data_IF_323145115199
#
_entry.id   IF_323145115199
#
_cell.length_a   1.000
_cell.length_b   1.000
_cell.length_c   1.000
_cell.angle_alpha   90.00
_cell.angle_beta   90.00
_cell.angle_gamma   90.00
#
_symmetry.space_group_name_H-M   'P 1'
#
loop_
_entity.id
_entity.type
_entity.pdbx_description
1 polymer ?
#
# COMPACT_ATOMS: atom_id res chain seq x y z
N UNK A 1 23.56 -26.17 -6.98
CA UNK A 1 23.33 -25.29 -7.36
C UNK A 1 24.24 -24.00 -6.60
N UNK A 2 24.75 -22.78 -7.63
CA UNK A 2 25.94 -21.81 -7.25
C UNK A 2 24.30 -20.73 -6.90
N UNK A 3 24.30 -20.29 -5.55
CA UNK A 3 24.00 -19.19 -5.48
C UNK A 3 24.51 -17.86 -6.14
N UNK A 4 23.49 -16.89 -6.25
CA UNK A 4 24.48 -14.98 -6.62
C UNK A 4 24.93 -15.14 -5.72
N UNK A 5 26.51 -15.02 -5.48
CA UNK A 5 27.01 -14.62 -4.68
C UNK A 5 27.18 -13.19 -5.01
N UNK A 6 26.28 -12.66 -3.85
CA UNK A 6 26.03 -10.43 -4.09
C UNK A 6 26.58 -10.73 -2.85
N UNK A 7 28.01 -9.92 -3.04
CA UNK A 7 28.40 -9.31 -1.52
C UNK A 7 27.44 -8.10 -1.06
N UNK A 8 27.37 -8.52 0.42
CA UNK A 8 26.26 -7.85 1.07
C UNK A 8 26.85 -5.99 1.03
N UNK A 9 25.80 -5.49 1.13
CA UNK A 9 26.27 -3.86 0.76
C UNK A 9 26.89 -3.48 -0.63
N UNK A 10 26.87 -4.33 -1.72
CA UNK A 10 27.60 -3.99 -2.84
C UNK A 10 26.41 -3.41 -3.43
N UNK A 11 26.91 -2.41 -4.78
CA UNK A 11 26.14 -1.71 -5.90
C UNK A 11 25.20 -3.37 -6.54
N UNK A 12 25.58 -4.00 -6.64
CA UNK A 12 25.25 -5.29 -7.29
C UNK A 12 24.26 -5.81 -6.44
N UNK A 13 24.07 -5.99 -4.74
CA UNK A 13 23.27 -5.78 -4.19
C UNK A 13 21.72 -4.81 -4.29
N UNK A 14 22.38 -3.76 -4.52
CA UNK A 14 21.46 -2.90 -4.48
C UNK A 14 20.38 -2.72 -5.53
N UNK A 15 21.54 -3.20 -6.78
CA UNK A 15 20.30 -3.27 -7.71
C UNK A 15 19.39 -4.92 -8.30
N UNK A 16 20.20 -5.60 -7.65
CA UNK A 16 19.70 -6.53 -7.53
C UNK A 16 17.80 -6.66 -6.64
N UNK A 17 18.25 -5.99 -5.63
CA UNK A 17 17.06 -5.80 -4.69
C UNK A 17 16.32 -4.53 -5.51
N UNK A 18 16.63 -3.51 -6.08
CA UNK A 18 15.28 -2.87 -7.26
C UNK A 18 14.68 -3.42 -7.68
N UNK A 19 15.42 -4.45 -8.55
CA UNK A 19 14.82 -5.61 -9.70
C UNK A 19 13.49 -6.21 -9.03
N UNK A 20 14.10 -6.56 -7.78
CA UNK A 20 13.21 -8.01 -7.61
C UNK A 20 12.38 -6.78 -7.22
N UNK A 21 12.38 -5.73 -6.05
CA UNK A 21 10.82 -5.01 -5.78
C UNK A 21 10.25 -4.74 -7.09
N UNK A 22 10.85 -3.91 -7.96
CA UNK A 22 9.82 -3.88 -9.05
C UNK A 22 9.44 -4.75 -10.02
N UNK A 23 9.88 -6.09 -9.86
CA UNK A 23 9.14 -7.66 -11.02
C UNK A 23 8.24 -7.84 -10.23
N UNK A 24 7.96 -7.67 -8.22
CA UNK A 24 7.02 -7.98 -7.50
C UNK A 24 5.78 -7.41 -7.42
N UNK A 25 6.16 -5.88 -7.71
CA UNK A 25 5.39 -5.06 -7.60
C UNK A 25 4.17 -5.12 -9.36
N UNK A 26 5.52 -4.92 -10.19
CA UNK A 26 4.94 -5.58 -11.85
C UNK A 26 3.70 -6.40 -11.63
N UNK A 27 4.25 -7.54 -11.15
CA UNK A 27 3.24 -8.84 -10.88
C UNK A 27 1.82 -8.30 -10.41
N UNK A 28 2.12 -7.62 -9.04
CA UNK A 28 1.19 -7.63 -8.12
C UNK A 28 0.01 -6.33 -8.48
N UNK A 29 0.77 -5.45 -9.86
CA UNK A 29 -0.49 -4.62 -10.56
C UNK A 29 -0.85 -5.39 -11.99
N UNK A 30 -0.75 -5.65 -12.31
CA UNK A 30 -1.18 -7.18 -12.76
C UNK A 30 -2.19 -7.40 -12.53
N UNK A 31 -2.12 -8.48 -11.56
CA UNK A 31 -2.69 -9.15 -10.83
C UNK A 31 -4.28 -8.38 -10.32
N UNK A 32 -4.08 -7.17 -9.34
CA UNK A 32 -4.74 -5.90 -9.06
C UNK A 32 -5.52 -5.39 -10.08
N UNK A 33 -4.97 -4.43 -10.86
CA UNK A 33 -5.00 -3.82 -11.80
C UNK A 33 -6.02 -4.28 -13.30
N UNK A 34 -4.83 -5.43 -13.78
CA UNK A 34 -5.47 -5.98 -14.63
C UNK A 34 -6.42 -7.43 -14.80
N UNK A 35 -6.27 -8.41 -14.14
CA UNK A 35 -6.84 -9.68 -13.56
C UNK A 35 -8.15 -9.83 -12.68
N UNK A 36 -7.71 -8.59 -12.16
CA UNK A 36 -8.68 -8.57 -10.72
C UNK A 36 -8.64 -9.84 -10.02
N UNK A 37 -7.93 -10.46 -9.62
CA UNK A 37 -7.30 -11.29 -8.60
C UNK A 37 -6.12 -11.16 -8.23
N UNK A 38 -5.75 -11.55 -6.57
CA UNK A 38 -4.58 -10.99 -6.13
C UNK A 38 -3.88 -12.55 -5.31
N UNK A 39 -2.67 -12.61 -4.95
CA UNK A 39 -2.49 -13.23 -4.37
C UNK A 39 -2.45 -13.06 -3.12
N UNK A 40 -3.43 -13.27 -1.66
CA UNK A 40 -3.42 -12.74 -0.96
C UNK A 40 -2.59 -13.20 0.25
N UNK A 41 -1.52 -13.81 0.14
CA UNK A 41 -0.20 -14.49 0.85
C UNK A 41 1.32 -14.34 0.10
N UNK A 42 1.61 -13.19 -0.18
CA UNK A 42 2.91 -13.51 -0.62
C UNK A 42 3.66 -13.53 0.11
N UNK A 43 4.05 -14.40 0.85
CA UNK A 43 4.86 -14.79 2.05
C UNK A 43 6.23 -15.27 1.45
N UNK A 44 7.51 -15.17 1.57
CA UNK A 44 8.52 -15.11 0.91
C UNK A 44 8.72 -16.61 0.43
N UNK A 45 8.43 -17.77 1.72
CA UNK A 45 8.14 -18.98 1.08
C UNK A 45 7.48 -19.11 -0.57
N UNK A 46 6.73 -18.38 -0.68
CA UNK A 46 5.78 -18.39 -2.02
C UNK A 46 6.32 -17.45 -3.10
N UNK A 47 7.37 -16.53 -3.02
CA UNK A 47 8.52 -16.04 -4.29
C UNK A 47 10.19 -16.60 -4.58
N UNK A 48 9.85 -17.06 -5.35
CA UNK A 48 11.50 -17.72 -5.63
C UNK A 48 11.54 -16.63 -6.89
N UNK A 49 12.85 -16.22 -6.63
CA UNK A 49 13.90 -15.24 -7.25
C UNK A 49 14.56 -16.23 -8.06
N UNK A 50 14.94 -15.32 -9.38
CA UNK A 50 15.68 -16.25 -10.43
C UNK A 50 16.84 -15.35 -10.19
N UNK A 51 17.64 -16.00 -10.92
CA UNK A 51 18.95 -15.27 -11.48
C UNK A 51 19.13 -13.70 -11.91
N UNK A 52 18.61 -13.60 -13.28
CA UNK A 52 18.25 -12.60 -13.65
C UNK A 52 17.21 -11.28 -12.74
N UNK A 53 17.04 -11.64 -11.07
CA UNK A 53 16.03 -10.92 -10.63
C UNK A 53 14.55 -11.15 -10.98
N UNK A 54 14.22 -11.70 -12.25
CA UNK A 54 12.81 -11.65 -12.23
C UNK A 54 11.97 -12.84 -10.90
N UNK A 55 10.50 -13.05 -10.46
CA UNK A 55 10.26 -13.40 -9.62
C UNK A 55 8.84 -15.15 -10.18
N UNK A 56 9.16 -15.57 -9.34
CA UNK A 56 8.24 -17.04 -10.06
C UNK A 56 7.28 -17.06 -8.50
N UNK A 57 5.95 -16.66 -8.87
CA UNK A 57 5.15 -16.94 -7.17
C UNK A 57 4.60 -18.30 -7.37
N UNK A 58 4.41 -18.70 -6.33
CA UNK A 58 3.92 -20.57 -6.33
C UNK A 58 2.43 -20.51 -5.26
N UNK A 59 1.82 -21.41 -5.23
CA UNK A 59 0.96 -21.49 -3.73
C UNK A 59 -0.55 -20.39 -4.04
N UNK A 60 -1.36 -20.38 -5.23
CA UNK A 60 -2.39 -19.77 -5.27
C UNK A 60 -3.45 -20.30 -4.64
N UNK A 61 -3.49 -21.03 -3.53
CA UNK A 61 -4.42 -21.80 -2.59
C UNK A 61 -4.87 -20.49 -1.72
N UNK A 62 -4.25 -19.15 -1.79
CA UNK A 62 -4.89 -18.22 -1.02
C UNK A 62 -4.81 -17.10 -2.25
N UNK A 63 -6.24 -17.04 -2.97
CA UNK A 63 -6.26 -15.74 -4.01
C UNK A 63 -7.81 -14.93 -4.09
N UNK A 64 -7.93 -14.10 -4.03
CA UNK A 64 -8.65 -13.00 -3.74
C UNK A 64 -9.07 -12.47 -4.93
N UNK A 65 -10.80 -12.40 -5.14
CA UNK A 65 -11.43 -11.68 -6.96
C UNK A 65 -11.58 -10.70 -6.07
N UNK A 66 -11.57 -9.14 -6.89
CA UNK A 66 -11.77 -7.67 -6.72
C UNK A 66 -12.55 -7.68 -7.73
N UNK A 67 -13.49 -6.64 -7.34
CA UNK A 67 -14.96 -6.55 -8.52
C UNK A 67 -14.17 -5.38 -8.61
N UNK A 68 -14.96 -5.00 -10.35
CA UNK A 68 -14.28 -4.22 -11.02
C UNK A 68 -14.27 -2.35 -10.63
N UNK A 69 -15.70 -1.85 -10.05
CA UNK A 69 -15.39 -0.87 -9.32
C UNK A 69 -14.48 -0.60 -8.27
N UNK A 70 -14.26 -1.64 -7.33
CA UNK A 70 -13.41 -2.04 -6.11
C UNK A 70 -11.82 -1.20 -7.08
N UNK A 71 -11.14 -1.95 -7.85
CA UNK A 71 -10.40 -2.08 -8.56
C UNK A 71 -10.04 -0.04 -9.19
N UNK A 72 -10.88 -0.12 -9.57
CA UNK A 72 -11.01 1.37 -10.36
C UNK A 72 -10.92 2.28 -9.07
N UNK A 73 -11.37 2.31 -7.66
CA UNK A 73 -11.40 3.12 -6.68
C UNK A 73 -9.75 2.71 -5.83
N UNK A 74 -9.48 1.55 -6.26
CA UNK A 74 -7.97 1.59 -5.53
C UNK A 74 -7.62 2.52 -6.50
N UNK A 75 -7.31 2.27 -7.90
CA UNK A 75 -6.61 2.97 -8.36
C UNK A 75 -6.66 4.32 -8.59
N UNK A 76 -7.68 5.31 -8.66
CA UNK A 76 -7.90 6.50 -7.91
C UNK A 76 -7.29 6.84 -6.98
N UNK A 77 -7.65 5.79 -5.66
CA UNK A 77 -6.96 6.38 -4.49
C UNK A 77 -4.99 6.76 -4.58
N UNK A 78 -4.62 5.30 -5.13
CA UNK A 78 -2.71 5.33 -5.63
C UNK A 78 -2.74 6.50 -6.56
N UNK A 79 -3.18 7.26 -7.19
CA UNK A 79 -3.41 8.47 -8.37
C UNK A 79 -2.95 9.52 -7.46
N UNK A 80 -4.45 10.08 -6.19
CA UNK A 80 -4.63 10.86 -5.38
C UNK A 80 -3.57 11.13 -4.40
N UNK A 81 -2.67 9.72 -3.82
CA UNK A 81 -2.07 9.40 -3.03
C UNK A 81 -0.30 9.80 -3.62
N UNK A 82 -0.66 9.61 -4.99
CA UNK A 82 0.50 10.55 -5.63
C UNK A 82 0.99 11.11 -5.72
N UNK A 83 -0.49 12.39 -5.59
CA UNK A 83 -0.29 13.99 -6.03
C UNK A 83 0.25 14.14 -4.82
N UNK A 84 -0.12 13.69 -3.60
CA UNK A 84 -0.34 14.13 -2.28
C UNK A 84 1.35 13.82 -1.59
N UNK A 85 2.37 13.17 -1.72
CA UNK A 85 3.65 12.34 -2.19
C UNK A 85 4.58 13.83 -1.57
N UNK A 86 4.17 14.96 -2.58
CA UNK A 86 4.64 16.14 -3.30
C UNK A 86 4.57 17.08 -2.04
N UNK A 87 3.53 17.22 -1.32
CA UNK A 87 3.23 18.09 -0.58
C UNK A 87 3.76 17.90 1.07
N UNK A 88 3.68 18.70 1.33
CA UNK A 88 4.38 18.86 2.67
C UNK A 88 2.81 19.69 3.76
N UNK A 89 3.07 19.36 5.16
CA UNK A 89 2.07 19.18 6.09
C UNK A 89 1.08 20.33 5.79
N UNK A 90 1.76 21.37 5.93
CA UNK A 90 1.10 23.10 5.76
C UNK A 90 0.38 22.93 4.06
N UNK A 91 0.79 21.90 3.63
CA UNK A 91 0.44 22.85 1.81
C UNK A 91 -0.96 21.58 1.04
N UNK A 92 -1.44 21.09 2.87
CA UNK A 92 -2.96 20.46 2.38
C UNK A 92 -4.01 21.58 2.74
N UNK A 93 -5.08 22.02 2.29
CA UNK A 93 -6.09 22.39 1.73
C UNK A 93 -7.50 21.24 3.03
N UNK A 94 -8.05 22.65 3.38
CA UNK A 94 -9.73 21.70 4.11
C UNK A 94 -10.26 20.79 2.59
N UNK A 95 -10.21 21.68 1.44
CA UNK A 95 -10.61 20.73 0.33
C UNK A 95 -10.03 19.36 -0.07
N UNK A 96 -8.75 18.94 -0.26
CA UNK A 96 -8.35 17.93 -0.26
C UNK A 96 -8.95 16.87 1.37
N UNK A 97 -8.71 17.53 2.50
CA UNK A 97 -9.41 16.35 3.75
C UNK A 97 -11.18 16.41 3.18
N UNK A 98 -11.82 17.35 2.87
CA UNK A 98 -13.02 16.62 2.50
C UNK A 98 -13.41 15.62 1.50
N UNK A 99 -12.35 16.10 0.60
CA UNK A 99 -12.47 15.36 -0.70
C UNK A 99 -12.11 14.27 -0.05
N UNK A 100 -10.72 13.61 0.11
CA UNK A 100 -10.02 12.44 0.39
C UNK A 100 -11.26 11.75 1.95
N UNK A 101 -11.75 12.22 3.10
CA UNK A 101 -13.14 11.70 3.30
C UNK A 101 -14.25 11.39 2.71
N UNK A 102 -14.83 11.99 2.04
CA UNK A 102 -15.94 11.18 0.77
C UNK A 102 -15.44 10.35 0.30
N UNK A 103 -14.38 10.40 -0.55
CA UNK A 103 -13.95 9.32 -0.92
C UNK A 103 -13.77 7.47 -0.31
N UNK A 104 -12.69 8.07 0.50
CA UNK A 104 -12.46 6.79 1.61
C UNK A 104 -14.06 6.39 2.26
N UNK A 105 -15.09 7.15 2.83
CA UNK A 105 -16.54 6.99 2.96
C UNK A 105 -17.19 6.03 1.63
N UNK A 106 -16.82 6.34 0.16
CA UNK A 106 -17.41 6.06 -0.73
C UNK A 106 -16.46 4.56 -1.32
N UNK A 107 -15.55 4.21 -0.53
CA UNK A 107 -15.28 2.81 -0.44
C UNK A 107 -15.44 2.20 1.04
N UNK A 108 -16.43 2.78 1.40
CA UNK A 108 -16.86 1.83 2.76
C UNK A 108 -15.72 1.87 3.96
N UNK A 109 -15.04 3.27 3.93
CA UNK A 109 -14.22 3.19 5.29
C UNK A 109 -15.52 4.14 6.04
N UNK A 110 -15.23 3.54 7.44
CA UNK A 110 -16.08 4.50 8.43
C UNK A 110 -15.29 5.06 9.62
N UNK A 111 -15.02 6.41 9.80
CA UNK A 111 -14.21 6.73 11.09
C UNK A 111 -15.00 6.96 12.35
N UNK A 112 -14.61 7.33 13.48
CA UNK A 112 -14.78 7.45 14.65
C UNK A 112 -15.58 9.12 14.52
N UNK A 113 -16.89 9.46 15.34
CA UNK A 113 -17.63 10.71 15.66
C UNK A 113 -16.55 11.94 15.98
N UNK A 114 -15.67 11.47 16.88
CA UNK A 114 -14.10 12.12 17.43
C UNK A 114 -12.68 12.46 16.33
N UNK A 115 -12.61 11.83 14.87
CA UNK A 115 -11.88 11.48 14.19
C UNK A 115 -11.52 12.96 13.05
N UNK A 116 -10.37 13.33 13.32
CA UNK A 116 -10.05 14.69 12.98
C UNK A 116 -9.92 14.62 11.04
N UNK A 117 -10.67 16.06 10.72
CA UNK A 117 -10.77 15.65 9.08
C UNK A 117 -9.74 15.34 8.41
N UNK A 118 -8.17 15.48 8.72
CA UNK A 118 -6.98 15.44 8.57
C UNK A 118 -6.91 13.40 8.68
N UNK A 119 -7.89 12.73 8.81
CA UNK A 119 -7.65 11.91 9.21
C UNK A 119 -7.51 10.49 7.88
N UNK A 120 -8.71 11.22 6.88
CA UNK A 120 -8.78 10.05 5.64
C UNK A 120 -7.49 10.27 4.57
N UNK A 121 -7.20 11.43 4.87
CA UNK A 121 -5.13 11.94 4.27
C UNK A 121 -4.00 10.55 4.42
N UNK A 122 -4.40 11.18 5.81
CA UNK A 122 -3.40 10.77 6.88
C UNK A 122 -3.02 9.00 6.79
N UNK A 123 -4.83 8.09 6.89
CA UNK A 123 -4.68 6.93 6.63
C UNK A 123 -4.28 6.39 5.65
N UNK A 124 -4.60 7.31 3.89
CA UNK A 124 -4.20 7.22 2.64
C UNK A 124 -3.03 7.38 2.55
N UNK A 125 -1.90 8.40 3.01
CA UNK A 125 -0.86 8.02 2.88
C UNK A 125 0.52 7.34 3.83
N UNK A 126 -0.47 7.00 5.19
CA UNK A 126 0.02 5.40 5.98
C UNK A 126 -0.15 4.71 4.98
N UNK A 127 -0.77 3.95 4.19
CA UNK A 127 -1.46 2.93 3.56
C UNK A 127 -0.41 2.76 2.63
N UNK A 128 -0.28 4.28 2.15
CA UNK A 128 0.30 3.83 0.16
C UNK A 128 1.74 4.63 0.12
N UNK A 129 2.09 5.82 1.49
CA UNK A 129 3.46 6.62 1.01
C UNK A 129 4.32 6.02 2.62
N UNK A 130 5.40 5.45 2.54
CA UNK A 130 5.62 4.50 3.45
C UNK A 130 7.22 6.16 4.05
N UNK A 131 7.34 6.68 2.77
CA UNK A 131 8.20 7.64 2.93
C UNK A 131 8.57 8.98 4.31
N UNK A 132 7.11 9.25 4.64
CA UNK A 132 6.93 9.83 5.76
C UNK A 132 6.94 9.69 7.17
N UNK A 133 7.28 10.77 7.66
CA UNK A 133 7.65 10.54 8.75
C UNK A 133 6.45 11.60 9.59
N UNK A 134 6.08 12.35 9.35
CA UNK A 134 4.94 13.51 9.68
C UNK A 134 3.64 13.46 8.48
N UNK A 135 2.83 13.71 9.08
CA UNK A 135 1.11 13.22 8.81
C UNK A 135 0.36 15.04 8.96
N UNK A 136 -0.91 14.64 8.02
CA UNK A 136 -1.30 16.10 8.81
C UNK A 136 -2.47 16.02 10.22
N UNK A 137 -2.64 16.70 10.62
CA UNK A 137 -3.53 16.44 11.78
C UNK A 137 -2.46 15.78 12.70
N UNK A 138 -1.14 15.92 12.58
CA UNK A 138 -0.02 15.43 13.64
C UNK A 138 -0.38 13.85 13.79
N UNK A 139 -0.56 13.07 12.99
CA UNK A 139 -0.62 11.85 12.84
C UNK A 139 0.70 11.42 13.29
N UNK A 140 0.72 9.84 13.41
CA UNK A 140 2.34 9.60 13.44
C UNK A 140 2.26 8.11 12.66
N UNK A 141 3.02 8.15 11.76
CA UNK A 141 3.34 6.81 10.87
C UNK A 141 3.44 5.56 11.67
N UNK A 142 4.34 5.44 13.04
CA UNK A 142 4.61 4.61 13.56
C UNK A 142 2.83 3.69 14.16
N UNK A 143 2.85 2.31 13.61
CA UNK A 143 1.32 1.86 13.74
C UNK A 143 0.93 1.31 15.66
N UNK A 144 2.05 1.27 15.97
CA UNK A 144 1.72 1.11 17.60
C UNK A 144 1.69 3.13 18.56
N UNK A 145 1.58 3.67 18.11
CA UNK A 145 1.32 5.22 18.51
C UNK A 145 -0.51 5.04 18.28
N UNK A 146 -0.32 6.10 19.96
CA UNK A 146 -1.67 6.28 20.61
C UNK A 146 -2.23 7.61 18.91
N UNK A 147 -1.08 8.24 18.36
CA UNK A 147 -1.79 9.13 17.59
C UNK A 147 -1.82 8.71 16.06
N UNK A 148 -1.75 7.02 15.92
CA UNK A 148 -1.79 6.52 14.55
C UNK A 148 -3.10 6.85 13.64
N UNK A 149 -3.26 7.10 12.49
CA UNK A 149 -4.45 7.77 11.98
C UNK A 149 -5.85 5.81 12.08
N UNK A 150 -5.12 4.81 12.15
CA UNK A 150 -5.87 3.54 11.96
C UNK A 150 -6.88 3.78 13.43
N UNK A 151 -6.21 4.72 14.32
CA UNK A 151 -6.97 4.70 16.05
C UNK A 151 -8.37 5.32 15.51
N UNK A 152 -8.70 6.10 14.67
CA UNK A 152 -9.74 7.33 14.08
C UNK A 152 -10.47 6.50 13.40
N UNK A 153 -10.78 5.18 12.79
CA UNK A 153 -11.02 4.19 12.24
C UNK A 153 -12.00 3.25 12.81
N UNK A 154 -13.50 3.31 12.59
CA UNK A 154 -14.70 2.95 13.26
C UNK A 154 -14.58 1.60 12.58
N UNK A 155 -14.56 1.29 11.27
CA UNK A 155 -15.05 0.21 9.76
C UNK A 155 -13.61 0.23 8.99
N UNK A 156 -13.20 -1.21 8.44
CA UNK A 156 -12.93 -0.97 7.38
C UNK A 156 -12.83 -1.95 6.58
N UNK A 157 -13.48 -1.76 5.24
CA UNK A 157 -14.15 -2.84 4.53
C UNK A 157 -12.50 -4.40 4.14
N UNK A 158 -13.41 -5.33 4.38
CA UNK A 158 -12.40 -6.76 4.60
C UNK A 158 -11.72 -7.09 3.25
N UNK A 159 -11.80 -6.33 2.32
CA UNK A 159 -11.38 -6.52 1.22
C UNK A 159 -10.28 -5.57 0.82
N UNK A 160 -10.37 -4.24 1.44
CA UNK A 160 -9.40 -3.40 1.40
C UNK A 160 -8.46 -3.79 2.72
N UNK A 161 -8.88 -3.86 3.86
CA UNK A 161 -7.78 -4.68 4.80
C UNK A 161 -6.99 -5.97 3.98
N UNK A 162 -7.55 -6.28 3.03
CA UNK A 162 -6.68 -7.49 2.00
C UNK A 162 -5.56 -7.13 1.00
N UNK A 163 -5.98 -6.27 0.77
CA UNK A 163 -5.18 -5.63 -0.33
C UNK A 163 -4.54 -4.70 0.10
N UNK A 164 -4.70 -4.14 1.84
CA UNK A 164 -3.73 -3.11 2.06
C UNK A 164 -2.42 -4.05 3.06
N UNK A 165 -3.14 -5.40 2.92
CA UNK A 165 -1.96 -6.35 3.92
C UNK A 165 -1.01 -6.71 2.90
N UNK A 166 -1.20 -7.42 1.45
CA UNK A 166 -0.60 -7.17 0.60
C UNK A 166 0.51 -6.55 -0.17
N UNK A 167 -0.18 -5.28 0.04
CA UNK A 167 1.13 -4.23 -0.27
C UNK A 167 2.05 -3.96 0.51
N UNK A 168 1.31 -4.18 2.01
CA UNK A 168 2.62 -4.29 2.77
C UNK A 168 3.68 -4.96 2.85
N UNK A 169 3.64 -6.38 2.72
CA UNK A 169 4.11 -7.23 2.55
C UNK A 169 5.03 -7.58 1.39
N UNK A 170 4.79 -6.65 -0.02
CA UNK A 170 5.53 -6.02 -0.91
C UNK A 170 6.60 -5.33 -0.61
N UNK A 171 6.76 -4.91 0.34
CA UNK A 171 7.80 -3.70 0.78
C UNK A 171 8.99 -3.93 1.34
#
# INVERSE_FOLDING_TARGET
RRGLEIEPGSRAEQAFGRRLIQALSDAFAVMIFGEGFFHADPHPGNVFVQPDGSVALIDFGQTKRLGYRFRMQVAELVVKVSGYKKMGVPDFTDEDFASMEKFACGMGVEFLPEAGKECAVALALWLFDTSRSEMPGGYEANELSANNPTRDVASFPRDFVLLCRTTLLIR
#
